data_IF_135383787696
#
_entry.id   IF_135383787696
#
_cell.length_a   1.000
_cell.length_b   1.000
_cell.length_c   1.000
_cell.angle_alpha   90.00
_cell.angle_beta   90.00
_cell.angle_gamma   90.00
#
_symmetry.space_group_name_H-M   'P 1'
#
loop_
_entity.id
_entity.type
_entity.pdbx_description
1 polymer ?
#
# COMPACT_ATOMS: atom_id res chain seq x y z
N UNK A 1 -14.22 -28.62 8.82
CA UNK A 1 -12.92 -27.68 8.73
C UNK A 1 -11.91 -27.83 7.52
N UNK A 2 -12.29 -29.10 6.97
CA UNK A 2 -11.54 -28.76 5.54
C UNK A 2 -12.47 -28.32 4.13
N UNK A 3 -13.66 -27.99 4.27
CA UNK A 3 -14.30 -27.36 2.96
C UNK A 3 -14.51 -25.83 3.04
N UNK A 4 -14.18 -25.52 4.67
CA UNK A 4 -13.80 -24.12 4.20
C UNK A 4 -12.66 -23.42 3.80
N UNK A 5 -11.16 -24.01 4.04
CA UNK A 5 -10.25 -24.29 3.88
C UNK A 5 -10.45 -23.58 2.01
N UNK A 6 -10.84 -24.65 1.34
CA UNK A 6 -10.44 -25.02 0.20
C UNK A 6 -11.55 -23.92 -0.56
N UNK A 7 -12.40 -23.53 -0.02
CA UNK A 7 -13.44 -22.35 -0.40
C UNK A 7 -12.70 -20.79 -0.01
N UNK A 8 -11.54 -20.81 0.77
CA UNK A 8 -10.86 -19.45 1.43
C UNK A 8 -10.07 -19.61 -0.25
N UNK A 9 -8.93 -20.68 -0.11
CA UNK A 9 -8.44 -20.57 -1.55
C UNK A 9 -8.45 -20.79 -2.62
N UNK A 10 -9.87 -21.16 -3.11
CA UNK A 10 -10.51 -21.05 -3.91
C UNK A 10 -11.09 -19.02 -4.47
N UNK A 11 -11.85 -19.05 -3.38
CA UNK A 11 -11.33 -17.68 -3.53
C UNK A 11 -10.70 -16.47 -3.71
N UNK A 12 -10.06 -16.87 -3.07
CA UNK A 12 -8.42 -15.60 -3.18
C UNK A 12 -7.65 -16.31 -4.54
N UNK A 13 -8.02 -17.40 -4.94
CA UNK A 13 -7.09 -17.81 -6.19
C UNK A 13 -8.44 -16.76 -7.77
N UNK A 14 -9.36 -16.75 -7.35
CA UNK A 14 -10.57 -16.37 -8.20
C UNK A 14 -10.43 -15.17 -8.20
N UNK A 15 -10.10 -13.98 -6.80
CA UNK A 15 -9.58 -12.38 -6.52
C UNK A 15 -8.42 -12.25 -7.10
N UNK A 16 -7.52 -13.54 -7.11
CA UNK A 16 -5.95 -12.93 -8.19
C UNK A 16 -6.71 -12.72 -9.48
N UNK A 17 -7.50 -14.07 -10.12
CA UNK A 17 -7.62 -13.91 -11.20
C UNK A 17 -8.67 -12.95 -11.70
N UNK A 18 -9.59 -12.22 -11.36
CA UNK A 18 -9.77 -11.04 -11.48
C UNK A 18 -9.49 -9.96 -11.50
N UNK A 19 -7.46 -9.86 -11.02
CA UNK A 19 -6.75 -8.73 -11.11
C UNK A 19 -6.22 -9.13 -12.43
N UNK A 20 -6.15 -10.12 -12.98
CA UNK A 20 -5.75 -9.87 -14.33
C UNK A 20 -6.30 -9.36 -15.45
N UNK A 21 -6.48 -8.66 -16.68
CA UNK A 21 -7.54 -7.97 -17.41
C UNK A 21 -7.72 -9.19 -18.36
N UNK A 22 -8.96 -9.19 -18.86
CA UNK A 22 -9.58 -10.30 -19.91
C UNK A 22 -9.34 -9.78 -21.05
N UNK A 23 -8.92 -8.82 -21.40
CA UNK A 23 -8.74 -9.03 -23.22
C UNK A 23 -7.34 -8.58 -23.36
N UNK A 24 -6.99 -9.80 -24.42
CA UNK A 24 -6.69 -9.92 -25.59
C UNK A 24 -5.41 -9.18 -25.88
N UNK A 25 -4.89 -10.27 -26.33
CA UNK A 25 -2.78 -10.28 -26.74
C UNK A 25 -1.88 -9.59 -26.13
N UNK A 26 -0.77 -10.64 -25.71
CA UNK A 26 0.03 -10.25 -25.20
C UNK A 26 0.66 -9.43 -23.75
N UNK A 27 -0.70 -10.37 -23.16
CA UNK A 27 0.25 -10.02 -21.20
C UNK A 27 1.46 -10.88 -21.34
N UNK A 28 2.59 -10.87 -22.35
CA UNK A 28 3.71 -11.66 -21.89
C UNK A 28 4.19 -11.30 -20.60
N UNK A 29 3.59 -11.97 -19.89
CA UNK A 29 4.15 -12.11 -18.10
C UNK A 29 4.95 -12.44 -18.19
N UNK A 30 6.47 -11.87 -18.47
CA UNK A 30 7.47 -12.22 -18.26
C UNK A 30 7.91 -12.74 -16.85
N UNK A 31 7.84 -14.36 -16.50
CA UNK A 31 7.62 -14.62 -15.77
C UNK A 31 9.66 -14.56 -14.94
N UNK A 32 10.41 -14.89 -15.52
CA UNK A 32 11.82 -14.20 -14.25
C UNK A 32 11.48 -12.88 -14.30
N UNK A 33 10.89 -11.86 -14.93
CA UNK A 33 10.76 -10.48 -14.10
C UNK A 33 9.71 -10.73 -13.10
N UNK A 34 8.43 -11.55 -13.10
CA UNK A 34 7.68 -11.77 -12.27
C UNK A 34 8.86 -12.28 -10.81
N UNK A 35 9.37 -12.98 -11.12
CA UNK A 35 10.47 -13.84 -9.87
C UNK A 35 11.67 -12.28 -9.64
N UNK A 36 12.39 -11.70 -10.34
CA UNK A 36 13.24 -10.82 -10.01
C UNK A 36 12.60 -9.61 -8.96
N UNK A 37 11.21 -9.11 -9.17
CA UNK A 37 10.34 -8.37 -8.97
C UNK A 37 9.35 -8.43 -7.87
N UNK A 38 9.15 -10.07 -7.53
CA UNK A 38 8.20 -10.45 -6.34
C UNK A 38 8.78 -10.45 -5.32
N UNK A 39 9.91 -11.10 -5.15
CA UNK A 39 10.79 -10.72 -3.79
C UNK A 39 11.12 -9.78 -3.05
N UNK A 40 11.82 -8.51 -4.45
CA UNK A 40 12.04 -7.34 -3.61
C UNK A 40 11.04 -6.58 -3.36
N UNK A 41 9.68 -6.56 -3.90
CA UNK A 41 8.68 -5.94 -3.95
C UNK A 41 7.37 -6.53 -2.97
N UNK A 42 7.98 -7.63 -2.18
CA UNK A 42 7.03 -8.04 -1.07
C UNK A 42 8.13 -7.48 -0.07
N UNK A 43 9.13 -7.24 -0.06
CA UNK A 43 9.94 -7.05 1.05
C UNK A 43 9.66 -5.44 0.90
N UNK A 44 10.16 -4.81 0.08
CA UNK A 44 9.41 -3.21 0.30
C UNK A 44 8.01 -3.17 0.19
N UNK A 45 7.25 -3.73 0.46
CA UNK A 45 5.78 -3.76 0.63
C UNK A 45 5.64 -4.04 2.33
N UNK A 46 6.25 -5.06 2.82
CA UNK A 46 6.66 -5.49 4.15
C UNK A 46 6.88 -4.39 5.18
N UNK A 47 8.08 -3.75 4.40
CA UNK A 47 8.85 -2.52 5.19
C UNK A 47 7.77 -1.56 5.17
N UNK A 48 7.17 -1.00 4.41
CA UNK A 48 6.45 -0.19 4.26
C UNK A 48 5.29 -0.40 5.31
N UNK A 49 4.47 -1.39 5.14
CA UNK A 49 3.34 -2.29 6.03
C UNK A 49 3.84 -2.02 7.60
N UNK A 50 4.92 -2.83 7.66
CA UNK A 50 5.78 -2.74 9.23
C UNK A 50 6.19 -1.31 9.45
N UNK A 51 6.11 0.06 9.15
CA UNK A 51 6.53 1.76 9.23
C UNK A 51 4.85 2.29 8.88
N UNK A 52 3.91 1.77 8.71
CA UNK A 52 2.29 2.76 8.28
C UNK A 52 2.39 2.83 9.82
N UNK A 53 2.23 2.51 10.37
CA UNK A 53 1.39 2.75 11.74
C UNK A 53 2.43 3.60 12.46
N UNK A 54 3.73 3.73 13.11
CA UNK A 54 4.42 4.90 13.49
C UNK A 54 4.63 5.99 12.18
N UNK A 55 4.59 6.08 11.16
CA UNK A 55 4.44 7.09 10.18
C UNK A 55 2.82 7.84 10.77
N UNK A 56 2.15 7.15 10.38
CA UNK A 56 0.73 7.80 10.53
C UNK A 56 0.48 8.07 12.26
N UNK A 57 1.07 7.57 12.89
CA UNK A 57 1.43 8.13 14.20
C UNK A 57 2.11 9.83 14.40
N UNK A 58 2.87 9.34 13.88
CA UNK A 58 3.88 10.85 13.94
C UNK A 58 3.06 11.74 12.71
N UNK A 59 2.81 11.69 11.87
CA UNK A 59 2.15 12.38 10.70
C UNK A 59 0.68 13.20 12.06
N UNK A 60 0.51 12.10 12.62
CA UNK A 60 -0.92 12.83 13.47
C UNK A 60 -0.45 13.86 14.23
N UNK A 61 0.55 13.62 14.97
CA UNK A 61 0.80 14.56 16.18
C UNK A 61 1.49 15.53 15.67
N UNK A 62 2.59 15.60 14.29
CA UNK A 62 2.91 16.78 14.03
C UNK A 62 1.88 17.10 13.37
N UNK A 63 0.40 17.24 12.90
CA UNK A 63 -0.51 17.87 12.68
C UNK A 63 -1.37 18.30 13.53
N UNK A 64 -0.96 17.94 14.46
CA UNK A 64 -2.20 18.01 16.10
C UNK A 64 -3.44 17.38 15.90
N UNK A 65 -3.60 16.27 15.35
CA UNK A 65 -5.05 15.89 14.50
C UNK A 65 -5.82 14.95 15.87
N UNK A 66 -6.56 15.68 16.25
CA UNK A 66 -7.54 15.19 17.76
C UNK A 66 -9.07 14.70 16.69
N UNK A 67 -8.69 13.19 16.72
CA UNK A 67 -9.90 12.62 16.47
C UNK A 67 -11.46 12.68 17.47
N UNK A 68 -12.08 12.66 16.53
CA UNK A 68 -14.01 13.88 17.49
C UNK A 68 -13.86 11.82 18.02
N UNK A 69 -14.08 10.90 17.28
CA UNK A 69 -14.50 9.54 18.19
C UNK A 69 -13.35 8.83 17.81
N UNK A 70 -13.43 7.92 19.40
CA UNK A 70 -11.59 7.14 19.40
C UNK A 70 -12.95 5.35 20.04
N UNK A 71 -13.90 5.55 20.14
CA UNK A 71 -14.70 4.38 20.24
C UNK A 71 -16.03 4.12 19.20
N UNK A 72 -15.98 2.83 19.71
CA UNK A 72 -17.38 2.36 18.62
C UNK A 72 -17.36 2.79 17.03
N UNK A 73 -16.18 2.65 16.73
CA UNK A 73 -16.62 2.86 15.55
C UNK A 73 -17.15 2.04 14.25
N UNK A 74 -18.17 2.51 13.37
CA UNK A 74 -18.39 1.35 12.39
C UNK A 74 -17.73 1.85 11.02
N UNK A 75 -17.79 1.29 10.09
CA UNK A 75 -16.96 1.63 9.33
C UNK A 75 -17.11 2.82 8.57
N UNK A 76 -18.86 3.65 8.34
CA UNK A 76 -18.43 5.02 7.95
C UNK A 76 -17.76 5.76 8.67
N UNK A 77 -17.98 5.63 10.49
CA UNK A 77 -17.07 6.81 11.34
C UNK A 77 -15.61 6.73 11.06
N UNK A 78 -15.21 5.43 10.60
CA UNK A 78 -13.24 4.79 10.68
C UNK A 78 -13.15 5.54 9.06
N UNK A 79 -14.27 5.74 8.31
CA UNK A 79 -14.14 6.61 6.58
C UNK A 79 -14.28 8.13 6.61
N UNK A 80 -14.94 8.26 7.92
CA UNK A 80 -14.86 9.98 8.39
C UNK A 80 -13.95 10.74 8.98
N UNK A 81 -13.27 9.70 10.20
CA UNK A 81 -12.19 10.26 10.62
C UNK A 81 -10.64 9.86 9.58
N UNK A 82 -10.74 8.89 8.81
CA UNK A 82 -9.89 9.02 7.78
C UNK A 82 -10.03 10.10 6.74
N UNK A 83 -11.30 10.53 6.37
CA UNK A 83 -10.84 12.15 5.84
C UNK A 83 -10.91 12.90 6.21
N UNK A 84 -11.31 12.92 7.74
CA UNK A 84 -11.36 14.36 8.40
C UNK A 84 -8.92 14.26 8.66
N UNK A 85 -8.45 13.14 9.07
CA UNK A 85 -7.14 13.24 8.92
C UNK A 85 -6.51 13.56 7.71
N UNK A 86 -7.02 13.32 6.76
CA UNK A 86 -6.18 13.36 5.60
C UNK A 86 -6.41 15.05 5.18
N UNK A 87 -7.42 15.62 5.67
CA UNK A 87 -7.88 16.96 5.32
C UNK A 87 -6.53 17.62 6.52
N UNK A 88 -6.62 17.35 7.77
CA UNK A 88 -6.14 18.20 8.29
C UNK A 88 -4.49 18.25 7.88
N UNK A 89 -3.64 17.45 7.44
CA UNK A 89 -3.10 16.84 7.24
C UNK A 89 -2.28 17.59 5.77
N UNK A 90 -2.89 17.43 4.84
CA UNK A 90 -2.87 18.35 3.75
C UNK A 90 -3.07 20.12 4.32
N UNK A 91 -3.65 20.46 5.04
CA UNK A 91 -3.92 21.86 5.89
C UNK A 91 -2.33 22.01 6.62
N UNK A 92 -1.76 21.24 6.87
CA UNK A 92 -0.03 21.00 7.66
C UNK A 92 0.80 20.86 6.43
N UNK A 93 1.19 21.57 5.47
CA UNK A 93 2.42 21.29 4.50
C UNK A 93 3.35 20.52 5.00
N UNK A 94 3.79 21.26 5.47
CA UNK A 94 5.40 20.94 6.79
C UNK A 94 5.48 19.34 7.25
N UNK A 95 4.00 19.16 7.93
CA UNK A 95 4.27 18.05 8.41
C UNK A 95 4.19 16.76 7.08
N UNK A 96 3.30 16.96 6.17
CA UNK A 96 2.97 16.10 5.35
C UNK A 96 4.23 15.83 4.46
N UNK A 97 5.04 16.94 4.20
CA UNK A 97 6.47 17.39 3.06
C UNK A 97 7.31 16.38 4.16
N UNK A 98 7.89 16.26 5.41
CA UNK A 98 8.91 15.79 6.45
C UNK A 98 8.75 14.30 6.47
N UNK A 99 7.13 13.92 6.43
CA UNK A 99 6.60 12.12 6.63
C UNK A 99 6.91 11.77 5.05
N UNK A 100 6.59 12.47 4.10
CA UNK A 100 6.50 11.81 3.08
C UNK A 100 8.27 11.75 2.89
N UNK A 101 9.07 12.48 3.04
CA UNK A 101 10.83 12.30 3.37
C UNK A 101 11.30 11.51 3.86
N UNK A 102 11.11 11.18 5.32
CA UNK A 102 10.58 10.06 6.12
C UNK A 102 10.75 8.57 5.48
N UNK A 103 9.55 8.77 4.79
CA UNK A 103 8.73 7.96 4.11
C UNK A 103 9.80 6.88 2.96
N UNK A 104 10.31 8.10 1.87
CA UNK A 104 11.26 8.25 0.84
C UNK A 104 12.13 7.28 1.34
N UNK A 105 13.32 8.00 2.31
CA UNK A 105 14.57 7.44 2.59
C UNK A 105 14.27 6.32 3.52
N UNK A 106 13.08 5.68 3.89
CA UNK A 106 12.87 4.65 4.43
C UNK A 106 12.62 3.32 3.00
N UNK A 107 12.44 3.64 2.12
CA UNK A 107 11.88 2.78 1.55
C UNK A 107 13.19 3.02 -0.26
N UNK A 108 14.08 3.93 -0.16
CA UNK A 108 14.77 4.16 -1.24
C UNK A 108 15.51 3.23 -1.92
N UNK A 109 16.18 2.29 -0.17
CA UNK A 109 17.37 1.16 -0.61
C UNK A 109 16.40 0.04 -0.78
N UNK A 110 15.06 -0.10 -0.66
CA UNK A 110 14.66 -1.19 -1.54
C UNK A 110 13.78 -0.58 -3.32
N UNK A 111 13.30 0.31 -2.92
CA UNK A 111 13.10 1.22 -4.27
C UNK A 111 13.97 1.09 -5.87
N UNK A 112 15.70 1.40 -4.82
CA UNK A 112 16.59 0.73 -6.46
C UNK A 112 16.80 -0.22 -6.92
N UNK A 113 16.47 -1.29 -5.98
CA UNK A 113 16.53 -2.62 -6.89
C UNK A 113 15.43 -3.10 -7.67
N UNK A 114 14.04 -2.53 -7.26
CA UNK A 114 12.92 -2.44 -7.83
C UNK A 114 13.40 -1.80 -9.17
N UNK A 115 13.69 -0.70 -9.07
CA UNK A 115 13.80 0.01 -10.41
C UNK A 115 15.18 -0.25 -11.10
N UNK A 116 16.10 -1.10 -10.64
CA UNK A 116 17.41 -1.19 -11.23
C UNK A 116 16.92 -2.65 -12.06
N UNK A 117 16.20 -3.57 -11.63
CA UNK A 117 15.16 -5.09 -12.38
C UNK A 117 14.22 -4.38 -13.27
N UNK A 118 13.91 -3.21 -13.42
CA UNK A 118 12.58 -2.65 -14.13
C UNK A 118 11.22 -3.12 -14.02
N UNK A 119 10.74 -3.52 -12.99
CA UNK A 119 9.69 -3.95 -12.38
C UNK A 119 8.59 -3.00 -12.12
N UNK A 120 8.77 -1.60 -12.31
CA UNK A 120 7.66 -0.58 -12.27
C UNK A 120 7.96 -0.41 -14.27
N UNK A 121 6.97 -0.97 -15.15
CA UNK A 121 6.91 -0.04 -16.04
C UNK A 121 6.08 0.60 -16.04
N UNK A 122 6.19 1.86 -15.93
CA UNK A 122 5.24 2.87 -16.13
C UNK A 122 5.07 2.92 -17.30
N UNK A 123 3.74 2.53 -17.95
CA UNK A 123 3.21 2.45 -19.24
C UNK A 123 2.64 4.04 -19.19
N UNK A 124 3.50 4.68 -19.70
CA UNK A 124 3.17 5.92 -20.29
C UNK A 124 2.12 5.72 -21.44
N UNK A 125 0.82 5.83 -21.74
CA UNK A 125 -0.17 5.70 -22.14
C UNK A 125 -0.02 7.07 -23.29
#
# INVERSE_FOLDING_TARGET
MRNNQVLYIALSVLLLGSLLPSEVESFKLDLNKLEECGEPGLKAAATLISRLIPCVKKLAACADFKPMKTKDLDITALALIGFQYLQKIMNNQKCLLVSLKDSYEAVSPHIDKIIRAKCISFAYA
#
